data_IF_482365742417
#
_entry.id   IF_482365742417
#
_cell.length_a   1.000
_cell.length_b   1.000
_cell.length_c   1.000
_cell.angle_alpha   90.00
_cell.angle_beta   90.00
_cell.angle_gamma   90.00
#
_symmetry.space_group_name_H-M   'P 1'
#
loop_
_entity.id
_entity.type
_entity.pdbx_description
1 polymer ?
#
# COMPACT_ATOMS: atom_id res chain seq x y z
N UNK A 1 -4.00 -9.43 -7.43
CA UNK A 1 -5.27 -9.94 -6.37
C UNK A 1 -6.39 -8.99 -7.18
N UNK A 2 -6.92 -10.47 -7.27
CA UNK A 2 -8.90 -9.61 -7.88
C UNK A 2 -9.41 -9.54 -6.51
N UNK A 3 -10.76 -8.74 -6.12
CA UNK A 3 -11.88 -8.56 -5.56
C UNK A 3 -13.31 -9.22 -6.24
N UNK A 4 -13.47 -10.08 -5.52
CA UNK A 4 -15.15 -9.99 -6.49
C UNK A 4 -16.35 -10.16 -5.53
N UNK A 5 -17.36 -9.89 -5.87
CA UNK A 5 -18.46 -9.68 -4.85
C UNK A 5 -18.41 -8.86 -3.74
N UNK A 6 -17.61 -7.97 -3.65
CA UNK A 6 -17.41 -6.96 -2.33
C UNK A 6 -18.22 -5.98 -2.51
N UNK A 7 -19.29 -6.03 -1.04
CA UNK A 7 -19.98 -4.56 -1.35
C UNK A 7 -19.64 -3.61 -0.18
N UNK A 8 -18.30 -4.15 0.80
CA UNK A 8 -17.99 -3.07 1.00
C UNK A 8 -16.57 -2.43 0.73
N UNK A 9 -15.34 -1.81 1.20
CA UNK A 9 -14.55 -1.01 0.81
C UNK A 9 -13.71 -1.90 1.08
N UNK A 10 -12.55 -2.08 0.15
CA UNK A 10 -11.55 -2.99 -0.57
C UNK A 10 -10.38 -2.35 -0.65
N UNK A 11 -9.55 -3.26 0.08
CA UNK A 11 -8.14 -2.24 0.49
C UNK A 11 -6.88 -3.25 0.21
N UNK A 12 -5.80 -3.04 -0.08
CA UNK A 12 -4.63 -4.00 -0.16
C UNK A 12 -3.80 -2.71 1.37
N UNK A 13 -3.21 -3.88 1.52
CA UNK A 13 -2.08 -3.14 3.24
C UNK A 13 -1.09 -3.67 2.91
N UNK A 14 0.24 -2.65 3.32
CA UNK A 14 1.27 -3.22 3.85
C UNK A 14 1.48 -3.15 5.22
N UNK A 15 1.83 -4.37 6.21
CA UNK A 15 1.80 -3.68 7.50
C UNK A 15 3.14 -4.27 8.49
N UNK A 16 3.45 -3.07 9.20
CA UNK A 16 4.98 -3.98 10.25
C UNK A 16 4.34 -4.75 11.14
N UNK A 17 5.16 -5.98 10.85
CA UNK A 17 4.91 -7.14 11.66
C UNK A 17 4.52 -6.98 13.03
N UNK A 18 4.65 -5.90 13.81
CA UNK A 18 3.62 -5.69 15.07
C UNK A 18 2.34 -4.94 15.32
N UNK A 19 1.82 -5.26 13.58
CA UNK A 19 0.66 -5.31 13.67
C UNK A 19 -0.24 -6.24 13.71
N UNK A 20 -1.46 -6.08 14.90
CA UNK A 20 -2.66 -7.48 15.00
C UNK A 20 -4.00 -6.64 14.58
N UNK A 21 -4.22 -7.90 13.79
CA UNK A 21 -5.68 -7.35 13.10
C UNK A 21 -6.90 -8.10 13.93
N UNK A 22 -7.81 -7.67 14.11
CA UNK A 22 -9.03 -8.16 14.97
C UNK A 22 -10.20 -8.37 14.03
N UNK A 23 -11.31 -9.10 13.88
CA UNK A 23 -12.38 -9.35 12.85
C UNK A 23 -13.15 -7.95 13.29
N UNK A 24 -13.62 -7.90 12.12
CA UNK A 24 -14.63 -6.62 11.63
C UNK A 24 -14.51 -5.31 12.49
N UNK A 25 -12.59 -4.80 12.17
CA UNK A 25 -11.98 -3.62 11.97
C UNK A 25 -11.08 -3.30 11.67
N UNK A 26 -11.43 -1.48 11.51
CA UNK A 26 -10.48 -0.84 9.91
C UNK A 26 -8.89 -1.88 10.61
N UNK A 27 -8.38 -1.86 9.31
CA UNK A 27 -6.83 -2.18 9.65
C UNK A 27 -5.79 -0.99 10.65
N UNK A 28 -6.38 0.51 10.42
CA UNK A 28 -5.80 1.28 11.18
C UNK A 28 -6.24 1.19 12.77
N UNK A 29 -7.49 0.63 12.96
CA UNK A 29 -8.07 0.24 14.36
C UNK A 29 -6.71 -0.28 15.21
N UNK A 30 -7.25 -0.51 17.04
CA UNK A 30 -6.43 -1.19 17.66
C UNK A 30 -4.94 -1.06 17.55
N UNK A 31 -4.16 0.33 17.50
CA UNK A 31 -3.47 1.32 17.24
C UNK A 31 -2.17 0.59 16.39
N UNK A 32 -3.02 0.23 14.97
CA UNK A 32 -2.17 0.19 13.51
C UNK A 32 -2.51 1.00 12.92
N UNK A 33 -2.82 1.94 13.49
CA UNK A 33 -2.52 3.47 12.44
C UNK A 33 -1.31 4.02 11.58
N UNK A 34 -0.34 3.77 12.61
CA UNK A 34 1.05 4.04 12.04
C UNK A 34 1.75 2.95 11.95
N UNK A 35 1.37 1.62 11.86
CA UNK A 35 1.69 0.01 11.40
C UNK A 35 1.29 -0.54 9.95
N UNK A 36 0.36 0.28 9.80
CA UNK A 36 -0.42 0.40 8.20
C UNK A 36 0.09 0.94 7.05
N UNK A 37 0.72 0.95 6.09
CA UNK A 37 0.13 1.92 4.60
C UNK A 37 -1.32 1.00 4.22
N UNK A 38 -1.97 1.97 3.78
CA UNK A 38 -3.53 1.27 2.99
C UNK A 38 -4.11 2.23 1.73
N UNK A 39 -3.85 1.49 0.59
CA UNK A 39 -4.21 1.67 -0.56
C UNK A 39 -5.68 1.17 -0.67
N UNK A 40 -6.80 2.01 -0.58
CA UNK A 40 -8.48 1.53 -0.97
C UNK A 40 -8.73 1.73 -2.23
N UNK A 41 -9.98 1.42 -2.67
CA UNK A 41 -10.95 1.42 -3.94
C UNK A 41 -11.25 2.27 -4.34
N UNK A 42 -11.45 3.58 -3.08
CA UNK A 42 -11.64 5.35 -3.29
C UNK A 42 -10.15 5.82 -4.31
N UNK A 43 -9.52 5.10 -4.02
CA UNK A 43 -8.04 5.96 -4.40
C UNK A 43 -7.06 6.63 -3.63
N UNK A 44 -7.66 5.98 -2.20
CA UNK A 44 -6.81 7.21 -1.12
C UNK A 44 -5.86 5.52 -0.74
N UNK A 45 -4.44 6.74 -0.77
CA UNK A 45 -3.32 6.00 0.12
C UNK A 45 -3.53 7.04 1.46
N UNK A 46 -3.32 5.87 2.73
CA UNK A 46 -3.37 6.19 3.93
C UNK A 46 -2.50 5.70 4.83
N UNK A 47 -1.39 6.97 5.66
CA UNK A 47 -0.59 5.94 6.54
C UNK A 47 -0.50 7.51 8.02
N UNK A 48 -0.47 6.84 9.03
CA UNK A 48 -0.16 8.16 10.23
C UNK A 48 -2.25 8.86 10.30
N UNK A 49 -2.48 9.74 9.37
CA UNK A 49 -3.28 10.73 8.95
C UNK A 49 -4.19 10.10 8.23
N UNK A 50 -4.86 11.49 7.42
CA UNK A 50 -5.54 11.38 6.35
C UNK A 50 -5.14 10.69 5.07
N UNK A 51 -5.70 10.29 3.87
CA UNK A 51 -5.09 9.79 3.29
C UNK A 51 -5.03 10.57 1.87
N UNK A 52 -4.76 10.57 0.68
CA UNK A 52 -4.73 11.77 -0.65
C UNK A 52 -5.23 10.36 -1.57
N UNK A 53 -6.00 11.30 -2.63
CA UNK A 53 -6.40 10.62 -3.47
C UNK A 53 -5.84 10.33 -5.15
N UNK A 54 -4.77 10.92 -5.32
CA UNK A 54 -4.02 10.77 -6.44
C UNK A 54 -4.04 9.67 -6.93
N UNK A 55 -3.96 8.32 -6.42
CA UNK A 55 -4.05 7.29 -7.25
C UNK A 55 -5.27 6.66 -7.82
N UNK A 56 -5.59 6.11 -8.44
CA UNK A 56 -6.75 5.87 -9.38
C UNK A 56 -7.62 4.95 -8.54
N UNK A 57 -9.26 5.22 -8.67
CA UNK A 57 -9.80 4.42 -7.85
C UNK A 57 -9.83 2.64 -8.13
N UNK A 58 -10.70 2.06 -7.63
CA UNK A 58 -10.71 0.52 -8.40
C UNK A 58 -11.97 -0.24 -8.17
N UNK A 59 -12.77 -1.43 -8.55
CA UNK A 59 -13.65 -2.09 -7.86
C UNK A 59 -13.33 -3.40 -8.40
N UNK A 60 -14.57 -4.29 -8.15
CA UNK A 60 -14.51 -5.63 -8.09
C UNK A 60 -14.05 -5.84 -9.79
N UNK A 61 -13.54 -6.97 -9.77
CA UNK A 61 -13.12 -7.62 -11.15
C UNK A 61 -11.38 -6.42 -11.61
N UNK A 62 -11.21 -5.80 -11.16
CA UNK A 62 -9.92 -5.21 -11.16
C UNK A 62 -8.76 -5.96 -10.80
N UNK A 63 -7.88 -6.04 -11.26
CA UNK A 63 -6.50 -6.84 -11.07
C UNK A 63 -5.74 -5.83 -10.40
N UNK A 64 -5.42 -5.45 -8.65
CA UNK A 64 -4.80 -4.50 -7.69
C UNK A 64 -3.23 -5.13 -7.28
N UNK A 65 -2.05 -4.71 -7.05
CA UNK A 65 -0.97 -5.11 -6.95
C UNK A 65 -0.32 -4.28 -6.27
N UNK A 66 0.64 -4.89 -5.50
CA UNK A 66 1.74 -3.73 -5.06
C UNK A 66 3.02 -4.46 -5.35
N UNK A 67 4.04 -3.74 -5.44
CA UNK A 67 5.43 -4.09 -5.67
C UNK A 67 6.00 -3.30 -4.51
N UNK A 68 7.08 -4.12 -3.75
CA UNK A 68 7.90 -4.33 -2.86
C UNK A 68 9.26 -4.14 -3.33
N UNK A 69 10.19 -2.60 -3.45
CA UNK A 69 11.21 -2.80 -4.24
C UNK A 69 12.46 -3.22 -3.20
N UNK A 70 12.96 -4.36 -2.49
CA UNK A 70 13.89 -4.80 -1.74
C UNK A 70 15.53 -4.59 -2.15
N UNK A 71 15.81 -4.15 -3.48
CA UNK A 71 17.05 -3.83 -4.02
C UNK A 71 17.33 -2.21 -4.09
N UNK A 72 16.06 -1.61 -4.33
CA UNK A 72 16.04 -0.12 -3.59
C UNK A 72 16.92 0.64 -2.52
N UNK A 73 17.57 1.49 -2.47
CA UNK A 73 17.61 2.59 -1.12
C UNK A 73 16.94 3.68 -1.24
N UNK A 74 16.36 4.03 -0.33
CA UNK A 74 15.52 3.47 0.21
C UNK A 74 14.60 2.14 -0.26
N UNK A 75 14.21 1.40 0.22
CA UNK A 75 13.05 0.59 0.23
C UNK A 75 11.67 1.38 -0.38
N UNK A 76 11.19 0.69 -2.06
CA UNK A 76 9.91 1.18 -2.49
C UNK A 76 8.64 0.36 -2.31
N UNK A 77 7.40 0.62 -2.17
CA UNK A 77 6.37 0.21 -2.18
C UNK A 77 5.83 1.17 -3.25
N UNK A 78 5.36 0.31 -3.96
CA UNK A 78 4.67 0.99 -4.98
C UNK A 78 3.00 0.13 -5.09
N UNK A 79 2.08 0.83 -5.71
CA UNK A 79 0.99 -0.21 -5.79
C UNK A 79 0.48 -0.12 -7.40
N UNK A 80 -0.50 -0.80 -8.04
CA UNK A 80 -0.85 -1.01 -9.49
C UNK A 80 -2.05 -1.64 -9.57
N UNK A 81 -2.73 -0.61 -10.40
CA UNK A 81 -4.52 -1.40 -10.86
C UNK A 81 -4.77 -1.33 -12.15
N UNK A 82 -4.86 -2.61 -12.88
CA UNK A 82 -4.58 -4.04 -14.23
C UNK A 82 -3.55 -3.50 -14.96
N UNK A 83 -2.25 -3.76 -14.08
CA UNK A 83 -0.57 -3.50 -14.35
C UNK A 83 0.00 -1.86 -14.81
N UNK A 84 -1.27 -1.30 -14.29
CA UNK A 84 -0.52 0.46 -14.57
C UNK A 84 -0.09 0.49 -12.98
N UNK A 85 0.92 1.57 -13.06
CA UNK A 85 1.67 1.84 -12.06
C UNK A 85 1.07 2.75 -10.99
N UNK A 86 0.37 3.19 -10.28
CA UNK A 86 -0.06 4.39 -9.27
C UNK A 86 0.79 5.53 -8.88
N UNK A 87 0.58 6.59 -8.94
CA UNK A 87 1.27 7.53 -9.20
C UNK A 87 2.01 8.08 -7.94
N UNK A 88 1.50 7.73 -6.76
CA UNK A 88 1.95 7.70 -5.66
C UNK A 88 2.86 6.41 -4.86
N UNK A 89 4.14 6.57 -4.75
CA UNK A 89 4.99 5.68 -4.12
C UNK A 89 5.66 6.15 -2.75
N UNK A 90 5.80 4.69 -1.81
CA UNK A 90 6.05 4.91 -0.48
C UNK A 90 7.64 4.38 -0.03
N UNK A 91 8.11 5.38 0.67
CA UNK A 91 9.86 4.74 0.72
C UNK A 91 9.57 4.23 2.24
N UNK A 92 10.47 3.57 2.82
CA UNK A 92 9.97 2.29 4.00
C UNK A 92 11.69 2.65 4.26
N UNK A 93 11.57 3.82 5.23
CA UNK A 93 12.96 3.53 5.60
C UNK A 93 14.02 2.20 6.30
N UNK A 94 14.87 1.34 6.16
CA UNK A 94 15.82 1.23 6.80
C UNK A 94 15.21 -0.48 7.64
N UNK A 95 13.63 -1.07 7.21
CA UNK A 95 13.35 -1.95 7.88
C UNK A 95 13.59 -3.17 7.16
N UNK A 96 14.20 -4.26 7.49
CA UNK A 96 13.90 -5.48 6.78
C UNK A 96 12.43 -6.22 7.45
N UNK A 97 11.78 -6.77 6.24
CA UNK A 97 10.50 -7.55 7.03
C UNK A 97 10.90 -8.77 6.35
N UNK A 98 10.29 -10.02 6.71
CA UNK A 98 9.78 -11.58 6.40
C UNK A 98 9.31 -11.58 5.78
N UNK A 99 8.87 -11.88 4.40
CA UNK A 99 7.48 -11.90 3.64
C UNK A 99 7.56 -13.35 3.53
N UNK A 100 6.52 -13.54 4.22
CA UNK A 100 5.69 -15.01 4.39
C UNK A 100 5.40 -15.85 3.29
N UNK A 101 4.78 -14.83 2.32
CA UNK A 101 4.24 -15.12 0.97
C UNK A 101 4.45 -14.43 -0.19
N UNK A 102 4.84 -14.13 -0.97
CA UNK A 102 5.72 -13.69 -1.90
C UNK A 102 5.93 -14.59 -3.73
N UNK A 103 5.36 -13.74 -4.72
CA UNK A 103 5.61 -13.97 -5.98
C UNK A 103 7.66 -13.13 -5.87
N UNK A 104 8.67 -13.80 -6.15
CA UNK A 104 9.67 -12.95 -6.97
C UNK A 104 10.03 -12.83 -7.85
N UNK A 105 9.55 -11.08 -8.79
CA UNK A 105 9.67 -10.79 -9.51
C UNK A 105 11.47 -10.12 -10.28
N UNK A 106 11.90 -10.58 -11.03
CA UNK A 106 13.16 -10.78 -10.88
C UNK A 106 14.03 -9.19 -11.78
N UNK A 107 12.65 -8.45 -12.01
CA UNK A 107 13.15 -7.12 -12.39
C UNK A 107 11.57 -5.95 -11.96
N UNK A 108 12.01 -5.14 -11.13
CA UNK A 108 10.91 -4.12 -11.50
C UNK A 108 9.74 -3.98 -12.31
N UNK A 109 8.67 -3.72 -12.11
CA UNK A 109 7.89 -2.86 -12.69
C UNK A 109 7.57 -1.47 -12.27
N UNK A 110 7.91 -1.55 -11.45
CA UNK A 110 8.01 0.25 -11.07
C UNK A 110 9.07 1.06 -11.47
N UNK A 111 8.45 2.38 -12.25
CA UNK A 111 9.55 2.92 -12.75
C UNK A 111 10.41 4.20 -12.15
N UNK A 112 9.29 4.01 -10.72
CA UNK A 112 9.97 4.93 -9.53
C UNK A 112 9.57 6.80 -10.15
N UNK A 113 8.41 6.83 -10.62
CA UNK A 113 8.06 8.37 -11.39
C UNK A 113 6.85 8.60 -10.38
N UNK A 114 6.24 9.37 -9.18
CA UNK A 114 5.97 10.08 -9.11
C UNK A 114 6.29 10.36 -7.74
N UNK A 115 4.84 11.07 -6.54
CA UNK A 115 4.89 11.77 -5.81
C UNK A 115 5.45 10.75 -4.63
N UNK A 116 6.65 10.95 -3.59
CA UNK A 116 7.56 10.35 -3.09
C UNK A 116 6.75 10.59 -1.56
N UNK A 117 6.24 9.47 -1.03
CA UNK A 117 5.70 9.58 0.90
C UNK A 117 6.51 8.70 1.36
N UNK A 118 6.57 9.21 2.59
CA UNK A 118 7.75 8.40 3.35
C UNK A 118 6.51 7.84 4.31
N UNK A 119 6.97 6.27 4.94
CA UNK A 119 6.61 5.66 5.79
C UNK A 119 7.27 6.58 7.18
N UNK A 120 5.96 6.41 8.52
CA UNK A 120 6.61 6.69 9.56
C UNK A 120 6.25 8.23 9.45
N UNK A 121 5.57 9.00 8.91
CA UNK A 121 5.39 10.25 8.77
C UNK A 121 3.67 10.77 8.25
N UNK A 122 3.14 11.79 9.04
CA UNK A 122 2.23 11.85 8.64
C UNK A 122 2.51 12.56 7.32
N UNK A 123 1.58 12.12 6.63
CA UNK A 123 1.14 13.12 4.88
C UNK A 123 0.18 14.46 5.57
N UNK A 124 0.48 15.21 4.79
CA UNK A 124 0.29 16.77 4.61
C UNK A 124 0.35 16.68 3.04
N UNK A 125 -1.21 16.77 3.10
CA UNK A 125 -1.50 17.45 1.70
C UNK A 125 -2.52 18.99 1.93
N UNK A 126 -2.17 19.64 1.18
CA UNK A 126 -2.48 21.32 0.82
C UNK A 126 -3.97 20.89 -0.25
#
# INVERSE_FOLDING_TARGET
>A
IIFSHTEQCQMIILADSTAVFGPNKWPSSDGNKEKTVRYDNGGNLSHIGSGTKENAPFDNGRFVGCEVDMNSTPKTLTFFVDGKQQPIFVNQPGQSFGITRYERILSTQAKGKGKQLEWGKEWKFE
#
